data_IF_135135472118
#
_entry.id   IF_135135472118
#
_cell.length_a   1.000
_cell.length_b   1.000
_cell.length_c   1.000
_cell.angle_alpha   90.00
_cell.angle_beta   90.00
_cell.angle_gamma   90.00
#
_symmetry.space_group_name_H-M   'P 1'
#
loop_
_entity.id
_entity.type
_entity.pdbx_description
1 polymer ?
#
# COMPACT_ATOMS: atom_id res chain seq x y z
N UNK A 1 17.87 14.64 -44.30
CA UNK A 1 17.25 13.76 -43.44
C UNK A 1 17.60 13.15 -42.29
N UNK A 2 17.45 13.48 -41.04
CA UNK A 2 18.02 13.13 -39.74
C UNK A 2 16.72 12.00 -39.26
N UNK A 3 16.53 10.95 -38.86
CA UNK A 3 15.67 10.24 -38.40
C UNK A 3 16.03 9.67 -36.74
N UNK A 4 15.13 11.16 -36.00
CA UNK A 4 15.75 10.14 -34.22
C UNK A 4 15.46 8.98 -33.80
N UNK A 5 15.96 8.58 -33.37
CA UNK A 5 15.64 7.58 -32.81
C UNK A 5 14.17 7.87 -31.88
N UNK A 6 13.63 6.69 -31.20
CA UNK A 6 12.26 7.76 -30.35
C UNK A 6 13.19 6.58 -29.14
N UNK A 7 13.19 7.86 -27.95
CA UNK A 7 13.61 7.55 -26.46
C UNK A 7 12.82 6.37 -25.68
N UNK A 8 13.32 5.19 -25.91
CA UNK A 8 12.50 4.39 -24.71
C UNK A 8 12.36 4.80 -23.77
N UNK A 9 10.73 4.75 -23.97
CA UNK A 9 9.93 4.97 -22.56
C UNK A 9 10.29 4.07 -21.70
N UNK A 10 11.22 4.01 -20.29
CA UNK A 10 11.78 3.37 -19.45
C UNK A 10 10.37 3.24 -18.39
N UNK A 11 9.44 2.08 -18.90
CA UNK A 11 8.36 2.05 -18.20
C UNK A 11 8.80 1.61 -16.55
N UNK A 12 8.43 2.07 -15.65
CA UNK A 12 8.53 1.70 -14.30
C UNK A 12 7.64 0.50 -13.97
N UNK A 13 8.17 -0.38 -13.44
CA UNK A 13 7.66 -1.68 -13.12
C UNK A 13 7.01 -2.20 -11.63
N UNK A 14 6.35 -2.73 -11.26
CA UNK A 14 5.81 -3.09 -9.95
C UNK A 14 6.24 -5.00 -9.91
N UNK A 15 7.18 -5.09 -9.41
CA UNK A 15 7.65 -6.42 -9.04
C UNK A 15 7.34 -6.87 -7.35
N UNK A 16 5.71 -7.44 -7.50
CA UNK A 16 4.68 -7.94 -6.61
C UNK A 16 5.65 -8.31 -4.99
N UNK A 17 6.78 -9.67 -5.70
CA UNK A 17 7.66 -10.58 -4.95
C UNK A 17 8.19 -10.02 -3.79
N UNK A 18 9.01 -8.62 -4.68
CA UNK A 18 9.65 -7.78 -3.84
C UNK A 18 8.98 -6.79 -2.51
N UNK A 19 7.82 -6.33 -2.88
CA UNK A 19 6.74 -5.96 -2.22
C UNK A 19 6.88 -6.54 -0.83
N UNK A 20 6.27 -8.08 -1.15
CA UNK A 20 6.02 -8.93 -0.20
C UNK A 20 7.60 -9.56 0.72
N UNK A 21 8.42 -9.47 0.09
CA UNK A 21 9.79 -9.93 0.64
C UNK A 21 10.42 -8.50 1.68
N UNK A 22 9.82 -7.21 1.06
CA UNK A 22 9.94 -6.46 2.09
C UNK A 22 9.07 -6.54 3.10
N UNK A 23 7.80 -6.74 2.98
CA UNK A 23 6.74 -7.01 4.17
C UNK A 23 7.26 -8.39 5.15
N UNK A 24 7.65 -9.25 4.50
CA UNK A 24 7.96 -10.33 5.55
C UNK A 24 9.47 -9.81 6.07
N UNK A 25 9.81 -8.98 5.89
CA UNK A 25 11.05 -8.47 6.64
C UNK A 25 10.80 -7.64 7.43
N UNK A 26 9.90 -6.52 7.35
CA UNK A 26 9.63 -5.67 8.46
C UNK A 26 8.32 -5.55 9.29
N UNK A 27 7.43 -6.96 8.70
CA UNK A 27 6.03 -7.00 10.14
C UNK A 27 6.35 -7.30 11.19
N UNK A 28 7.52 -6.67 11.85
CA UNK A 28 7.19 -6.73 13.57
C UNK A 28 8.46 -5.64 14.05
N UNK A 29 9.02 -4.84 12.86
CA UNK A 29 9.95 -3.82 13.43
C UNK A 29 9.65 -2.75 12.46
N UNK A 30 9.88 -1.76 12.36
CA UNK A 30 9.89 -0.27 11.61
C UNK A 30 11.72 -0.63 10.95
N UNK A 31 11.53 0.36 9.56
CA UNK A 31 12.17 0.18 8.88
C UNK A 31 13.19 1.80 8.82
N UNK A 32 14.52 1.50 9.75
CA UNK A 32 15.44 2.40 10.46
C UNK A 32 15.06 4.12 8.98
N UNK A 33 15.23 3.77 8.00
CA UNK A 33 15.31 4.32 6.84
C UNK A 33 14.09 5.31 6.40
N UNK A 34 12.55 5.24 7.63
CA UNK A 34 11.30 5.66 7.17
C UNK A 34 11.28 6.22 8.76
N UNK A 35 10.78 7.43 9.24
CA UNK A 35 10.28 7.75 10.47
C UNK A 35 9.33 6.71 10.83
N UNK A 36 9.52 6.41 12.24
CA UNK A 36 8.35 5.75 13.04
C UNK A 36 7.47 6.22 13.40
N UNK A 37 6.48 5.76 13.08
CA UNK A 37 5.29 6.34 13.29
C UNK A 37 4.31 5.56 14.26
N UNK A 38 3.48 5.98 15.00
CA UNK A 38 2.45 5.03 16.34
C UNK A 38 1.52 4.45 15.32
N UNK A 39 0.65 4.82 14.78
CA UNK A 39 0.27 4.45 13.38
C UNK A 39 0.73 3.97 12.12
N UNK A 40 0.68 2.90 11.84
CA UNK A 40 1.92 2.84 11.24
C UNK A 40 1.76 1.66 10.36
N UNK A 41 0.71 0.83 9.89
CA UNK A 41 0.00 0.37 8.96
C UNK A 41 0.36 1.17 7.35
N UNK A 42 -0.30 2.25 6.88
CA UNK A 42 -0.58 2.82 6.02
C UNK A 42 1.14 3.20 5.54
N UNK A 43 1.91 3.36 6.38
CA UNK A 43 3.64 3.95 6.36
C UNK A 43 3.94 2.68 5.77
N UNK A 44 3.81 1.30 6.62
CA UNK A 44 4.58 0.51 6.03
C UNK A 44 3.88 -0.41 4.70
N UNK A 45 2.55 -0.12 4.64
CA UNK A 45 2.18 -0.51 2.73
C UNK A 45 2.66 0.07 2.19
N UNK A 46 2.77 1.14 2.06
CA UNK A 46 3.59 2.25 1.40
C UNK A 46 4.76 2.26 1.37
N UNK A 47 5.90 1.37 2.46
CA UNK A 47 7.20 1.54 2.14
C UNK A 47 7.63 -0.06 1.66
N UNK A 48 6.17 -1.49 1.22
CA UNK A 48 6.01 -2.23 0.45
C UNK A 48 5.54 -2.28 -0.77
N UNK A 49 5.17 -1.24 -0.99
CA UNK A 49 4.47 -0.83 -2.56
C UNK A 49 5.91 -0.19 -2.97
N UNK A 50 6.45 0.30 -2.70
CA UNK A 50 7.35 1.43 -2.88
C UNK A 50 9.11 0.78 -3.06
N UNK A 51 9.08 -1.02 -2.54
CA UNK A 51 9.96 -1.68 -2.14
C UNK A 51 9.91 -2.56 -3.62
N UNK A 52 8.42 -2.55 -3.96
CA UNK A 52 8.08 -2.93 -4.83
C UNK A 52 8.48 -2.53 -6.26
N UNK A 53 9.15 -1.03 -6.31
CA UNK A 53 9.38 -0.31 -7.24
C UNK A 53 8.24 0.77 -7.87
N UNK A 54 7.25 0.81 -7.21
CA UNK A 54 6.40 1.46 -7.69
C UNK A 54 6.96 3.25 -7.65
N UNK A 55 6.58 3.64 -8.47
CA UNK A 55 7.15 5.32 -8.67
C UNK A 55 6.41 6.34 -7.46
N UNK A 56 7.23 6.97 -6.86
CA UNK A 56 6.65 8.08 -5.99
C UNK A 56 5.76 9.10 -6.65
N UNK A 57 4.49 9.95 -6.52
CA UNK A 57 4.56 11.01 -7.17
C UNK A 57 4.64 12.39 -6.47
N UNK A 58 5.92 12.98 -6.35
CA UNK A 58 5.95 13.85 -5.67
C UNK A 58 5.42 15.42 -6.24
N UNK A 59 4.54 15.95 -5.59
CA UNK A 59 3.65 17.06 -5.56
C UNK A 59 4.26 18.36 -4.48
N UNK A 60 5.00 18.16 -3.19
CA UNK A 60 5.71 18.70 -1.90
C UNK A 60 4.35 19.47 -1.52
N UNK A 61 3.32 18.91 -1.84
CA UNK A 61 2.05 19.50 -1.38
C UNK A 61 1.41 17.79 -0.56
N UNK A 62 1.14 17.84 1.08
CA UNK A 62 0.62 16.80 1.68
C UNK A 62 -0.40 16.06 1.39
N UNK A 63 -1.59 17.14 0.24
CA UNK A 63 -2.62 16.59 0.17
C UNK A 63 -2.70 16.13 -1.66
N UNK A 64 -1.96 15.88 -1.65
CA UNK A 64 -1.33 15.30 -3.47
C UNK A 64 -0.40 14.24 -3.74
N UNK A 65 -0.31 13.47 -4.78
CA UNK A 65 0.06 12.88 -5.06
C UNK A 65 0.50 11.39 -3.95
N UNK A 66 2.11 10.77 -4.09
CA UNK A 66 2.25 9.46 -3.56
C UNK A 66 3.35 9.72 -2.90
N UNK A 67 4.51 10.12 -1.64
CA UNK A 67 5.23 10.59 -1.67
C UNK A 67 5.85 11.04 -0.24
N UNK A 68 6.99 10.15 0.04
CA UNK A 68 8.02 10.21 1.31
C UNK A 68 9.16 10.69 1.16
N UNK A 69 9.57 11.89 1.45
CA UNK A 69 10.88 12.35 1.98
C UNK A 69 11.86 12.12 3.11
N UNK A 70 10.82 11.73 4.49
CA UNK A 70 11.10 12.04 5.65
C UNK A 70 10.89 13.81 6.58
N UNK A 71 11.89 13.51 7.88
CA UNK A 71 11.37 14.60 7.76
C UNK A 71 12.55 15.62 7.35
N UNK A 72 12.36 17.56 6.80
CA UNK A 72 13.17 18.45 6.67
C UNK A 72 13.01 19.67 7.84
N UNK A 73 13.95 20.16 8.18
CA UNK A 73 13.89 21.17 9.13
C UNK A 73 12.78 20.95 10.30
N UNK A 74 12.86 20.03 10.71
CA UNK A 74 12.25 19.78 12.09
C UNK A 74 10.40 19.39 11.78
N UNK A 75 10.19 19.86 10.54
CA UNK A 75 8.97 19.12 10.08
C UNK A 75 8.89 17.74 8.78
N UNK A 76 7.79 17.29 9.27
CA UNK A 76 7.42 16.03 8.41
C UNK A 76 6.58 16.25 7.19
N UNK A 77 7.46 15.14 6.47
CA UNK A 77 7.55 15.55 4.47
C UNK A 77 6.90 14.36 3.90
N UNK A 78 5.98 14.42 3.73
CA UNK A 78 5.29 13.06 3.45
C UNK A 78 3.86 13.30 2.95
N UNK A 79 3.16 12.93 1.79
CA UNK A 79 1.85 13.12 1.27
C UNK A 79 0.81 12.19 2.32
N UNK A 80 -0.69 12.88 2.81
CA UNK A 80 -1.27 12.00 3.46
C UNK A 80 -1.50 10.53 3.03
N UNK A 81 -1.52 10.34 1.66
CA UNK A 81 -1.90 9.04 1.09
C UNK A 81 -0.82 8.27 1.29
N UNK A 82 0.74 8.75 1.63
CA UNK A 82 1.61 7.88 1.85
C UNK A 82 1.47 6.97 3.38
N UNK A 83 1.11 7.71 4.30
CA UNK A 83 0.54 7.15 5.86
C UNK A 83 -0.96 7.06 6.78
N UNK A 84 -1.71 7.35 5.73
CA UNK A 84 -3.54 7.31 5.90
C UNK A 84 -4.22 6.32 5.23
N UNK A 85 -4.69 5.44 5.71
CA UNK A 85 -5.43 4.31 4.97
C UNK A 85 -6.42 5.11 3.47
N UNK A 86 -7.50 5.80 4.38
CA UNK A 86 -8.30 6.15 3.55
C UNK A 86 -8.06 7.07 2.34
N UNK A 87 -7.02 8.24 2.89
CA UNK A 87 -6.07 8.56 1.56
C UNK A 87 -5.08 7.88 0.40
N UNK A 88 -4.60 6.60 1.04
CA UNK A 88 -4.14 5.85 -0.15
C UNK A 88 -4.73 5.16 -0.86
N UNK A 89 -6.53 5.30 -0.43
CA UNK A 89 -7.38 4.06 -1.19
C UNK A 89 -7.75 4.84 -1.89
N UNK A 90 -8.22 6.21 -2.07
CA UNK A 90 -8.29 7.26 -2.82
C UNK A 90 -7.33 7.72 -3.64
N UNK A 91 -6.27 7.89 -3.45
CA UNK A 91 -5.05 7.75 -4.29
C UNK A 91 -5.09 6.91 -5.78
N UNK A 92 -4.95 5.46 -4.71
CA UNK A 92 -4.94 4.78 -5.88
C UNK A 92 -5.89 4.34 -6.77
N UNK A 93 -7.52 4.82 -6.33
CA UNK A 93 -8.62 4.41 -6.77
C UNK A 93 -8.48 5.99 -8.44
N UNK A 94 -7.93 7.03 -8.05
CA UNK A 94 -7.98 8.12 -8.78
C UNK A 94 -7.05 8.72 -9.46
N UNK A 95 -5.66 8.35 -9.26
CA UNK A 95 -4.35 8.51 -9.85
C UNK A 95 -4.46 8.21 -11.60
N UNK A 96 -3.54 9.22 -11.78
CA UNK A 96 -3.39 8.82 -13.56
C UNK A 96 -1.89 8.34 -13.97
N UNK A 97 -1.25 8.60 -12.53
CA UNK A 97 0.33 8.64 -12.90
C UNK A 97 0.97 8.10 -11.79
N UNK A 98 2.23 7.43 -12.06
CA UNK A 98 3.17 6.48 -11.38
C UNK A 98 1.91 5.29 -10.64
N UNK A 99 2.24 5.37 -9.10
CA UNK A 99 1.43 4.18 -8.00
C UNK A 99 -0.12 4.62 -8.62
N UNK A 100 -0.92 3.18 -9.05
CA UNK A 100 -2.25 3.23 -9.26
C UNK A 100 -3.10 1.58 -8.87
N UNK A 101 -4.17 1.67 -8.68
CA UNK A 101 -5.07 0.51 -8.21
C UNK A 101 -6.17 0.07 -8.63
N UNK A 102 -6.48 -0.78 -8.85
CA UNK A 102 -8.12 -1.10 -9.92
C UNK A 102 -8.74 -1.96 -8.30
N UNK A 103 -9.67 -1.55 -7.86
CA UNK A 103 -11.23 -2.16 -7.06
C UNK A 103 -11.17 -3.82 -7.49
N UNK A 104 -11.34 -4.86 -6.80
CA UNK A 104 -11.76 -6.02 -7.57
C UNK A 104 -12.57 -6.07 -6.83
N UNK A 105 -13.58 -7.34 -6.70
CA UNK A 105 -14.86 -7.76 -6.06
C UNK A 105 -14.34 -8.93 -5.06
N UNK A 106 -13.80 -9.64 -4.94
CA UNK A 106 -13.19 -10.16 -3.94
C UNK A 106 -11.90 -10.46 -3.76
N UNK A 107 -11.65 -10.99 -2.50
CA UNK A 107 -10.01 -10.98 -1.81
C UNK A 107 -9.55 -12.34 -2.89
N UNK A 108 -9.94 -12.86 -3.52
CA UNK A 108 -10.06 -14.09 -3.76
C UNK A 108 -9.16 -13.75 -5.60
N UNK A 109 -9.45 -12.46 -5.85
CA UNK A 109 -8.94 -12.14 -7.23
C UNK A 109 -7.23 -10.98 -6.83
N UNK A 110 -7.16 -10.87 -5.61
CA UNK A 110 -6.09 -9.94 -5.18
C UNK A 110 -5.10 -11.22 -5.40
N UNK A 111 -3.63 -10.54 -5.99
CA UNK A 111 -2.45 -11.45 -5.57
C UNK A 111 -1.48 -10.95 -5.18
N UNK A 112 -0.72 -11.60 -4.37
CA UNK A 112 0.72 -10.99 -3.65
C UNK A 112 1.40 -9.76 -4.54
N UNK A 113 1.27 -8.69 -3.12
CA UNK A 113 1.80 -7.43 -3.58
C UNK A 113 0.55 -6.66 -3.59
N UNK A 114 -0.97 -7.17 -3.26
CA UNK A 114 -1.49 -6.43 -3.57
C UNK A 114 -2.28 -5.55 -2.10
N UNK A 115 -3.11 -4.71 -1.85
CA UNK A 115 -3.16 -4.11 -0.72
C UNK A 115 -4.71 -4.05 -0.29
N UNK A 116 -5.58 -4.79 0.35
CA UNK A 116 -6.85 -4.86 1.86
C UNK A 116 -6.61 -3.43 2.23
N UNK A 117 -7.79 -2.40 2.48
CA UNK A 117 -8.15 -2.34 3.45
C UNK A 117 -9.63 -1.92 3.94
N UNK A 118 -9.20 -2.02 5.31
CA UNK A 118 -10.57 -1.89 6.29
C UNK A 118 -11.25 -0.98 6.68
N UNK A 119 -12.34 -0.43 6.49
CA UNK A 119 -13.69 0.16 7.17
C UNK A 119 -13.87 -0.14 8.13
N UNK A 120 -13.70 -0.43 9.80
CA UNK A 120 -14.04 -0.80 10.96
C UNK A 120 -15.32 -1.04 11.28
N UNK A 121 -15.68 0.40 11.14
CA UNK A 121 -17.13 0.95 11.61
C UNK A 121 -18.34 1.30 10.69
N UNK A 122 -17.48 1.04 9.16
CA UNK A 122 -18.48 0.96 8.28
C UNK A 122 -19.31 2.42 7.45
N UNK A 123 -18.46 3.34 8.05
CA UNK A 123 -19.02 4.98 7.84
C UNK A 123 -17.85 5.27 6.63
N UNK A 124 -17.32 4.64 5.85
CA UNK A 124 -16.82 5.10 4.72
C UNK A 124 -15.48 5.81 4.49
N UNK A 125 -14.87 5.38 5.95
CA UNK A 125 -13.67 6.19 6.39
C UNK A 125 -12.77 5.13 6.31
N UNK A 126 -11.69 4.25 5.49
CA UNK A 126 -11.06 3.09 6.08
C UNK A 126 -9.77 3.28 6.96
N UNK A 127 -9.62 3.17 7.62
CA UNK A 127 -9.01 3.49 9.25
C UNK A 127 -7.49 2.44 8.93
N UNK A 128 -7.53 0.92 8.40
CA UNK A 128 -6.63 0.26 8.10
C UNK A 128 -6.36 -0.28 6.65
N UNK A 129 -5.10 -0.63 6.54
CA UNK A 129 -4.58 -1.18 5.39
C UNK A 129 -3.14 -2.43 5.05
N UNK A 130 -3.52 -3.12 4.62
CA UNK A 130 -2.69 -4.59 4.83
C UNK A 130 -2.03 -5.34 3.36
N UNK A 131 -0.77 -5.54 3.44
CA UNK A 131 -0.57 -5.78 2.15
C UNK A 131 -0.58 -7.53 2.21
N UNK A 132 -0.99 -7.87 0.63
CA UNK A 132 -1.03 -9.37 0.63
C UNK A 132 0.05 -10.23 0.60
N UNK A 133 0.26 -11.14 1.45
CA UNK A 133 1.71 -11.66 0.75
C UNK A 133 2.02 -13.07 0.35
N UNK A 134 1.17 -14.30 0.86
CA UNK A 134 0.97 -14.98 0.80
C UNK A 134 -0.54 -15.30 -0.04
N UNK A 135 -0.78 -16.66 0.54
CA UNK A 135 -2.17 -17.30 0.49
C UNK A 135 -2.19 -18.81 1.32
N UNK A 136 -3.07 -19.48 1.58
CA UNK A 136 -3.37 -20.36 2.56
C UNK A 136 -3.51 -21.37 0.99
N UNK A 137 -3.85 -23.01 2.07
CA UNK A 137 -4.02 -23.51 1.13
C UNK A 137 -5.14 -24.07 0.77
N UNK A 138 -6.04 -23.04 0.42
CA UNK A 138 -7.70 -22.08 -0.29
C UNK A 138 -6.97 -21.50 -1.18
N UNK A 139 -5.90 -20.98 -1.78
CA UNK A 139 -5.84 -19.70 -1.79
C UNK A 139 -6.10 -18.39 -1.59
N UNK A 140 -7.03 -18.27 -0.32
CA UNK A 140 -7.11 -17.30 0.07
C UNK A 140 -6.12 -16.18 0.69
N UNK A 141 -5.99 -14.91 0.23
CA UNK A 141 -4.78 -14.07 0.79
C UNK A 141 -4.75 -13.93 2.06
N UNK A 142 -3.26 -14.12 2.49
CA UNK A 142 -2.75 -14.07 4.03
C UNK A 142 -2.34 -12.19 3.84
N UNK A 143 -2.16 -11.76 4.83
CA UNK A 143 -1.62 -10.58 4.95
C UNK A 143 -0.56 -10.08 6.10
N UNK A 144 -0.12 -9.37 5.91
CA UNK A 144 1.14 -8.74 6.60
C UNK A 144 0.43 -7.04 7.16
N UNK A 145 1.01 -6.73 8.13
CA UNK A 145 0.67 -5.19 8.66
C UNK A 145 1.69 -4.95 9.57
N UNK A 146 1.79 -3.83 10.30
CA UNK A 146 2.29 -2.90 11.31
C UNK A 146 1.97 -1.81 11.92
N UNK A 147 1.05 -1.53 12.12
CA UNK A 147 0.90 -1.47 13.90
C UNK A 147 0.39 -1.92 14.97
N UNK A 148 -0.38 -3.01 15.08
CA UNK A 148 -0.19 -4.47 15.40
C UNK A 148 0.10 -5.45 14.86
N UNK A 149 1.40 -6.05 14.86
CA UNK A 149 2.29 -6.14 14.10
C UNK A 149 1.88 -7.78 13.64
N UNK A 150 1.62 -8.11 11.64
CA UNK A 150 0.40 -9.18 11.84
C UNK A 150 1.42 -9.63 10.57
N UNK A 151 1.65 -11.22 10.81
CA UNK A 151 2.00 -11.94 9.90
C UNK A 151 1.51 -13.50 9.63
N UNK A 152 1.24 -13.00 7.95
CA UNK A 152 0.47 -14.26 7.19
C UNK A 152 -1.21 -14.23 8.29
N UNK A 153 -1.31 -13.54 8.26
CA UNK A 153 -2.37 -13.05 9.46
C UNK A 153 -3.53 -13.15 7.74
N UNK A 154 -5.03 -14.04 8.27
CA UNK A 154 -6.27 -14.08 7.37
C UNK A 154 -7.01 -13.06 7.15
N UNK A 155 -6.79 -12.66 5.76
CA UNK A 155 -7.21 -11.50 5.23
C UNK A 155 -8.65 -10.51 5.92
N UNK A 156 -9.18 -11.35 6.16
CA UNK A 156 -10.46 -10.75 7.26
C UNK A 156 -10.90 -10.28 8.56
N UNK A 157 -9.54 -10.60 8.48
CA UNK A 157 -9.24 -9.60 10.08
C UNK A 157 -10.26 -10.32 11.18
N UNK A 158 -10.66 -10.67 11.22
CA UNK A 158 -12.39 -11.09 12.13
C UNK A 158 -11.98 -11.53 13.24
N UNK A 159 -10.13 -12.07 13.90
CA UNK A 159 -9.86 -11.67 15.33
C UNK A 159 -9.06 -10.61 15.72
N UNK A 160 -9.34 -9.17 14.72
CA UNK A 160 -9.01 -8.34 15.26
C UNK A 160 -9.88 -7.30 16.23
N UNK A 161 -9.04 -7.23 17.75
CA UNK A 161 -10.12 -5.83 18.56
C UNK A 161 -11.14 -4.83 17.76
N UNK A 162 -10.52 -4.20 16.83
CA UNK A 162 -11.01 -3.11 15.95
C UNK A 162 -12.16 -3.68 15.03
N UNK A 163 -11.95 -5.25 14.68
CA UNK A 163 -13.30 -5.98 13.51
C UNK A 163 -14.55 -5.49 14.39
N UNK A 164 -15.70 -4.88 13.74
CA UNK A 164 -17.08 -5.23 13.74
C UNK A 164 -18.09 -5.96 12.61
N UNK A 165 -18.69 -5.93 13.00
CA UNK A 165 -19.89 -6.96 12.24
C UNK A 165 -20.06 -5.57 10.86
N UNK A 166 -19.98 -4.33 10.83
CA UNK A 166 -20.03 -3.02 10.57
C UNK A 166 -18.85 -3.53 9.60
N UNK A 167 -17.89 -4.03 9.78
CA UNK A 167 -16.33 -3.72 8.63
C UNK A 167 -16.75 -4.10 7.18
N UNK A 168 -16.33 -3.01 6.72
CA UNK A 168 -16.28 -2.98 5.17
C UNK A 168 -14.76 -3.20 4.66
N UNK A 169 -14.65 -3.63 3.49
CA UNK A 169 -13.60 -3.69 2.41
C UNK A 169 -13.16 -2.87 1.58
N UNK A 170 -12.06 -2.52 1.04
CA UNK A 170 -11.60 -2.06 -0.30
C UNK A 170 -10.56 -3.86 -0.57
N UNK A 171 -10.86 -4.17 -2.07
CA UNK A 171 -9.61 -5.07 -2.19
C UNK A 171 -8.87 -4.52 -3.40
N UNK A 172 -7.76 -4.03 -3.42
CA UNK A 172 -7.19 -3.06 -4.61
C UNK A 172 -5.93 -4.18 -5.07
N UNK A 173 -6.27 -4.30 -6.58
CA UNK A 173 -5.12 -4.91 -7.56
C UNK A 173 -4.10 -3.92 -7.57
N UNK A 174 -2.80 -3.44 -7.29
CA UNK A 174 -2.07 -3.06 -7.88
C UNK A 174 -1.61 -2.77 -9.27
N UNK A 175 -1.54 -1.89 -9.95
CA UNK A 175 -0.81 -1.98 -11.40
C UNK A 175 0.84 -2.48 -11.30
N UNK A 176 0.87 -3.33 -12.46
CA UNK A 176 2.22 -3.69 -12.90
C UNK A 176 3.38 -3.12 -13.56
N UNK A 177 2.62 -2.08 -14.40
CA UNK A 177 3.68 -1.12 -14.96
C UNK A 177 2.68 0.11 -14.99
N UNK A 178 3.88 1.12 -14.91
CA UNK A 178 3.53 2.71 -14.77
C UNK A 178 4.22 3.59 -16.01
#
# INVERSE_FOLDING_TARGET
MARTKPKEEVRAFYDRRRAAEYAELWWNRRNPAYTAMEVNCTNFVSQCLFAGGAPMHYTGNRNTGWWYVGRVGGAERWSYSWAVADSLLRYLEQSRTGLRGIRVASPEELDVGDVIFYDWNGDGRFQHSAVVTTRDGFGRPLVNANTSDSRHRFWAYRDSPAWTERTAYAFVRISDTF
#
